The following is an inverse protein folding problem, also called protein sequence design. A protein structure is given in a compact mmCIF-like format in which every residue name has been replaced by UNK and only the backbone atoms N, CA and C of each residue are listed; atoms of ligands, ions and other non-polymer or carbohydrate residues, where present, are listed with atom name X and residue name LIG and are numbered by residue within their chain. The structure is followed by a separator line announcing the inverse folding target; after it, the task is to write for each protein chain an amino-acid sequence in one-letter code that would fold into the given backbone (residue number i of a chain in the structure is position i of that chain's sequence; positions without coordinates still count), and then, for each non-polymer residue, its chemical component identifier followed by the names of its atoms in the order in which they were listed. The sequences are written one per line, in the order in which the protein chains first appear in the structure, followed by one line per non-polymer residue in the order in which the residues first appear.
data_IF_397312728260
#
_entry.id   IF_397312728260
#
_cell.length_a   1.000
_cell.length_b   1.000
_cell.length_c   1.000
_cell.angle_alpha   90.00
_cell.angle_beta   90.00
_cell.angle_gamma   90.00
#
_symmetry.space_group_name_H-M   'P 1'
#
loop_
_entity.id
_entity.type
_entity.pdbx_description
1 polymer ?
#
# COMPACT_ATOMS: atom_id res chain seq x y z
N UNK A 1 -8.96 28.95 -42.53
CA UNK A 1 -7.26 29.32 -42.57
C UNK A 1 -7.03 28.01 -41.66
N UNK A 2 -5.98 27.62 -41.55
CA UNK A 2 -5.62 26.31 -40.95
C UNK A 2 -4.53 26.72 -40.30
N UNK A 3 -5.08 26.29 -38.77
CA UNK A 3 -4.03 27.32 -37.66
C UNK A 3 -3.16 25.86 -36.52
N UNK A 4 -2.34 25.76 -36.02
CA UNK A 4 -1.48 25.21 -35.84
C UNK A 4 -0.80 24.89 -34.59
N UNK A 5 -0.06 24.60 -33.84
CA UNK A 5 0.28 24.57 -32.47
C UNK A 5 1.78 24.62 -32.54
N UNK A 6 2.48 25.70 -31.86
CA UNK A 6 3.44 26.31 -32.57
C UNK A 6 4.36 26.58 -31.21
N UNK A 7 4.02 26.65 -29.74
CA UNK A 7 4.34 26.38 -28.59
C UNK A 7 3.69 25.64 -27.61
N UNK A 8 4.42 25.41 -26.80
CA UNK A 8 3.53 24.45 -25.76
C UNK A 8 4.95 24.85 -23.94
N UNK A 9 3.86 24.93 -23.07
CA UNK A 9 4.99 24.48 -21.72
C UNK A 9 3.85 24.15 -20.19
N UNK A 10 4.65 24.05 -19.50
CA UNK A 10 4.00 23.97 -18.45
C UNK A 10 3.58 24.78 -17.74
N UNK A 11 2.25 24.66 -16.83
CA UNK A 11 1.48 25.70 -16.08
C UNK A 11 0.94 26.82 -17.16
N UNK A 12 0.70 28.12 -16.10
CA UNK A 12 -0.92 29.14 -16.97
C UNK A 12 0.42 30.30 -17.57
N UNK A 13 0.17 30.26 -18.88
CA UNK A 13 1.23 31.70 -19.30
C UNK A 13 0.39 33.16 -19.56
N UNK A 14 -0.85 32.60 -19.27
CA UNK A 14 -1.84 33.53 -19.33
C UNK A 14 -1.51 33.77 -21.00
N UNK A 15 -1.81 35.09 -21.94
CA UNK A 15 -2.05 35.42 -23.32
C UNK A 15 -1.15 35.68 -23.54
N UNK A 16 0.38 35.21 -22.93
CA UNK A 16 1.91 35.52 -23.87
C UNK A 16 2.07 34.41 -24.94
N UNK A 17 2.61 34.97 -25.87
CA UNK A 17 2.88 33.97 -26.92
C UNK A 17 4.12 32.58 -26.39
N UNK A 18 3.53 31.88 -26.59
CA UNK A 18 4.63 30.29 -26.62
C UNK A 18 5.36 30.03 -27.50
N UNK A 19 6.91 29.75 -27.86
CA UNK A 19 7.38 28.94 -28.57
C UNK A 19 8.42 27.80 -28.09
N UNK A 20 8.01 26.70 -28.81
CA UNK A 20 8.56 25.69 -28.22
C UNK A 20 8.10 24.61 -27.60
N UNK A 21 8.35 23.78 -27.10
CA UNK A 21 7.96 22.59 -26.43
C UNK A 21 7.18 21.75 -27.31
N UNK A 22 6.61 21.73 -28.78
CA UNK A 22 5.88 21.15 -29.14
C UNK A 22 6.43 20.30 -29.49
N UNK A 23 5.67 18.77 -29.90
CA UNK A 23 6.84 17.44 -30.05
C UNK A 23 7.59 17.01 -28.74
N UNK A 24 7.72 17.33 -27.96
CA UNK A 24 8.92 17.15 -26.56
C UNK A 24 7.92 17.09 -25.53
N UNK A 25 8.25 15.88 -24.64
CA UNK A 25 7.91 15.75 -23.26
C UNK A 25 7.83 17.35 -22.59
N UNK A 26 6.74 17.68 -22.07
CA UNK A 26 6.71 18.29 -20.97
C UNK A 26 6.12 17.94 -19.42
N UNK A 27 7.48 17.82 -18.72
CA UNK A 27 6.75 17.16 -17.17
C UNK A 27 6.08 18.35 -16.70
N UNK A 28 4.77 17.15 -16.00
CA UNK A 28 3.96 18.17 -14.57
C UNK A 28 4.38 17.37 -13.84
N UNK A 29 3.57 17.72 -12.70
CA UNK A 29 3.50 17.41 -11.40
C UNK A 29 3.30 15.75 -11.57
N UNK A 30 2.24 15.50 -12.07
CA UNK A 30 1.38 13.83 -12.07
C UNK A 30 1.76 13.12 -12.96
N UNK A 31 2.42 14.14 -14.01
CA UNK A 31 2.41 13.20 -15.34
C UNK A 31 3.55 13.89 -16.72
N UNK A 32 3.37 13.57 -17.81
CA UNK A 32 4.22 14.16 -18.79
C UNK A 32 2.70 14.37 -20.13
N UNK A 33 2.74 15.32 -20.52
CA UNK A 33 2.27 15.92 -21.67
C UNK A 33 3.26 15.78 -23.03
N UNK A 34 2.86 15.16 -24.14
CA UNK A 34 3.21 15.97 -25.28
C UNK A 34 2.23 16.47 -26.16
N UNK A 35 2.22 17.03 -26.79
CA UNK A 35 1.57 18.03 -27.88
C UNK A 35 2.19 18.46 -28.97
N UNK A 36 1.33 17.55 -30.19
CA UNK A 36 1.98 18.01 -31.75
C UNK A 36 1.32 19.24 -32.17
N UNK A 37 2.32 19.59 -33.21
CA UNK A 37 1.70 20.69 -34.10
C UNK A 37 -0.11 20.74 -35.12
N UNK A 38 -0.11 19.40 -34.69
CA UNK A 38 -1.94 19.30 -35.62
C UNK A 38 -2.86 19.15 -34.76
N UNK A 39 -2.47 19.55 -33.03
CA UNK A 39 -3.49 19.59 -31.75
C UNK A 39 -3.65 18.37 -31.25
N UNK A 40 -3.14 16.68 -31.86
CA UNK A 40 -2.66 15.73 -31.65
C UNK A 40 -2.19 15.82 -29.93
N UNK A 41 -2.37 14.90 -28.75
CA UNK A 41 -1.58 14.91 -27.67
C UNK A 41 -1.71 13.46 -27.54
N UNK A 42 -0.81 13.51 -26.15
CA UNK A 42 -0.55 12.17 -24.99
C UNK A 42 0.01 12.75 -23.90
N UNK A 43 -0.52 12.69 -22.69
CA UNK A 43 -0.46 12.26 -21.11
C UNK A 43 -0.18 11.21 -20.77
N UNK A 44 0.85 10.74 -20.40
CA UNK A 44 1.92 9.53 -19.78
C UNK A 44 1.51 9.81 -18.31
N UNK A 45 0.97 9.35 -16.88
CA UNK A 45 0.98 9.22 -15.95
C UNK A 45 2.79 8.96 -15.35
N UNK A 46 2.36 9.37 -14.30
CA UNK A 46 4.32 8.89 -13.54
C UNK A 46 4.03 8.31 -12.03
N UNK A 47 4.71 8.06 -11.23
CA UNK A 47 4.90 7.81 -10.25
C UNK A 47 4.18 8.01 -9.19
N UNK A 48 4.19 9.49 -8.92
CA UNK A 48 3.43 10.37 -8.42
C UNK A 48 2.10 10.47 -8.75
N UNK A 49 1.67 9.97 -9.64
CA UNK A 49 -0.26 9.97 -10.32
C UNK A 49 -0.65 8.46 -9.66
N UNK A 50 0.34 7.45 -9.56
CA UNK A 50 0.31 6.05 -9.04
C UNK A 50 0.28 6.10 -7.55
N UNK A 51 0.73 7.08 -7.02
CA UNK A 51 0.59 7.30 -5.46
C UNK A 51 -0.80 7.66 -4.94
N UNK A 52 -1.62 7.96 -5.67
CA UNK A 52 -2.83 8.73 -5.59
C UNK A 52 -3.59 7.77 -4.96
N UNK A 53 -4.07 8.18 -4.19
CA UNK A 53 -5.46 7.62 -3.32
C UNK A 53 -6.84 7.36 -4.05
N UNK A 54 -7.57 5.97 -3.71
CA UNK A 54 -8.67 6.13 -4.06
C UNK A 54 -9.52 7.91 -4.24
N UNK A 55 -10.63 8.21 -5.02
CA UNK A 55 -10.78 9.22 -4.88
C UNK A 55 -10.16 10.62 -4.52
N UNK A 56 -8.52 10.38 -4.73
CA UNK A 56 -7.91 11.69 -4.92
C UNK A 56 -8.15 12.21 -6.82
N UNK A 57 -8.11 13.05 -6.73
CA UNK A 57 -8.21 14.57 -8.14
C UNK A 57 -7.70 15.31 -7.85
N UNK A 58 -6.45 15.94 -8.68
CA UNK A 58 -5.70 16.48 -8.69
C UNK A 58 -5.44 16.70 -10.52
N UNK A 59 -4.40 18.50 -10.47
CA UNK A 59 -4.46 18.33 -11.98
C UNK A 59 -3.53 18.85 -11.95
N UNK A 60 -2.89 18.53 -13.48
CA UNK A 60 -1.43 19.40 -14.08
C UNK A 60 -2.47 20.42 -15.20
N UNK A 61 -1.38 21.36 -15.17
CA UNK A 61 -1.55 22.64 -15.69
C UNK A 61 -1.02 22.84 -17.09
N UNK A 62 -0.71 23.22 -18.24
CA UNK A 62 -0.02 23.37 -19.94
C UNK A 62 -0.56 24.24 -20.32
N UNK A 63 -0.07 25.45 -21.12
CA UNK A 63 -0.34 26.24 -22.10
C UNK A 63 -0.13 25.81 -23.39
N UNK A 64 -0.86 26.29 -24.37
CA UNK A 64 0.00 26.05 -25.94
C UNK A 64 -0.68 27.11 -26.45
N UNK A 65 0.20 27.55 -27.70
CA UNK A 65 -0.26 28.61 -28.55
C UNK A 65 -0.53 27.76 -30.03
N UNK A 66 -1.50 28.66 -30.34
CA UNK A 66 -2.31 28.44 -31.57
C UNK A 66 -1.62 29.78 -32.21
N UNK A 67 -1.09 29.17 -33.84
CA UNK A 67 -0.97 30.56 -34.80
C UNK A 67 -1.39 29.94 -35.61
N UNK A 68 -2.46 30.94 -36.77
CA UNK A 68 -2.67 30.95 -38.07
C UNK A 68 -1.72 30.93 -39.25
N UNK A 69 -2.68 30.92 -40.33
CA UNK A 69 -1.50 31.42 -41.66
C UNK A 69 -1.25 32.80 -41.81
N UNK A 70 -1.86 33.83 -40.98
CA UNK A 70 -1.62 35.34 -41.26
C UNK A 70 -0.71 35.53 -39.84
N UNK A 71 -0.07 34.74 -39.00
CA UNK A 71 0.85 35.33 -37.95
C UNK A 71 0.05 35.79 -36.82
N UNK A 72 -1.40 35.39 -36.58
CA UNK A 72 -2.08 35.88 -35.39
C UNK A 72 -1.96 34.20 -34.32
N UNK A 73 -1.89 35.07 -33.09
CA UNK A 73 -1.86 33.97 -32.41
C UNK A 73 -3.01 33.75 -31.29
N UNK A 74 -3.49 32.64 -30.47
CA UNK A 74 -4.16 32.58 -29.28
C UNK A 74 -3.33 31.73 -28.26
N UNK A 75 -3.36 31.99 -26.63
CA UNK A 75 -2.77 31.44 -25.76
C UNK A 75 -3.72 30.64 -25.04
N UNK A 76 -3.68 29.79 -24.60
CA UNK A 76 -4.63 29.06 -23.72
C UNK A 76 -4.25 28.23 -23.17
N UNK A 77 -5.18 27.84 -21.93
CA UNK A 77 -4.32 26.47 -20.99
C UNK A 77 -5.35 24.99 -21.46
N UNK A 78 -4.66 24.06 -21.21
CA UNK A 78 -5.30 22.54 -20.72
C UNK A 78 -5.14 22.19 -19.41
N UNK A 79 -5.98 21.82 -18.89
CA UNK A 79 -6.02 20.89 -17.60
C UNK A 79 -6.19 19.54 -17.34
N UNK A 80 -5.18 18.84 -17.03
CA UNK A 80 -5.51 17.53 -17.54
C UNK A 80 -6.16 16.95 -15.80
N UNK A 81 -6.56 16.86 -15.34
CA UNK A 81 -7.27 15.71 -14.12
C UNK A 81 -6.82 14.30 -14.46
N UNK A 82 -5.98 14.10 -13.17
CA UNK A 82 -5.65 12.70 -13.19
C UNK A 82 -6.66 12.39 -11.19
N UNK A 83 -7.08 11.30 -11.61
CA UNK A 83 -7.76 10.79 -10.43
C UNK A 83 -7.15 9.37 -9.95
N UNK A 84 -7.06 9.24 -8.92
CA UNK A 84 -6.64 8.36 -8.04
C UNK A 84 -7.72 7.12 -8.47
N UNK A 85 -6.99 5.67 -8.65
CA UNK A 85 -8.01 4.35 -8.30
C UNK A 85 -7.26 3.64 -7.57
N UNK A 86 -8.08 2.67 -7.09
CA UNK A 86 -7.88 1.41 -5.88
C UNK A 86 -7.06 0.39 -7.22
N UNK A 87 -5.87 -0.46 -6.41
CA UNK A 87 -5.28 -0.96 -6.75
C UNK A 87 -5.60 -2.42 -6.31
N UNK A 88 -6.65 -2.25 -5.52
CA UNK A 88 -7.16 -3.85 -4.65
C UNK A 88 -6.74 -3.69 -3.26
N UNK A 89 -7.75 -4.41 -2.67
CA UNK A 89 -7.52 -4.64 -1.15
C UNK A 89 -6.72 -5.65 -0.51
N UNK A 90 -6.38 -5.41 0.17
CA UNK A 90 -5.29 -5.63 1.23
C UNK A 90 -5.57 -7.64 1.13
N UNK A 91 -4.36 -8.22 1.84
CA UNK A 91 -4.14 -9.82 1.72
C UNK A 91 -3.35 -9.88 2.51
N UNK A 92 -3.90 -11.12 3.24
CA UNK A 92 -2.51 -12.34 3.95
C UNK A 92 -2.48 -13.43 4.08
N UNK A 93 -1.33 -14.24 3.98
CA UNK A 93 -0.99 -15.30 3.79
C UNK A 93 -0.26 -15.85 4.65
N UNK A 94 -0.96 -16.63 5.61
CA UNK A 94 -0.50 -18.09 6.70
C UNK A 94 -0.02 -18.60 6.27
N UNK A 95 1.39 -19.36 6.58
CA UNK A 95 1.69 -20.67 6.22
C UNK A 95 0.61 -21.64 7.60
N UNK A 96 0.34 -22.65 7.08
CA UNK A 96 -0.57 -23.68 7.47
C UNK A 96 -2.19 -23.07 7.53
N UNK A 97 -2.19 -21.78 7.68
CA UNK A 97 -3.90 -21.49 7.29
C UNK A 97 -4.84 -22.40 6.67
N UNK A 98 -5.86 -22.86 7.31
CA UNK A 98 -6.89 -23.98 6.69
C UNK A 98 -6.54 -24.94 6.91
N UNK A 99 -5.68 -25.38 8.08
CA UNK A 99 -5.43 -26.93 8.17
C UNK A 99 -6.81 -27.64 9.31
N UNK A 100 -7.96 -27.32 9.18
CA UNK A 100 -9.15 -27.79 9.15
C UNK A 100 -9.58 -27.17 10.75
N UNK A 101 -11.31 -27.62 11.02
CA UNK A 101 -11.42 -27.60 12.36
C UNK A 101 -10.24 -27.58 13.44
N UNK A 102 -9.83 -27.00 14.45
CA UNK A 102 -8.60 -27.09 15.09
C UNK A 102 -7.09 -27.60 14.53
N UNK A 103 -7.08 -26.93 13.25
CA UNK A 103 -5.96 -26.99 13.14
C UNK A 103 -5.11 -25.51 13.49
N UNK A 104 -3.41 -25.86 13.57
CA UNK A 104 -3.00 -24.32 13.78
C UNK A 104 -1.68 -23.95 13.21
N UNK A 105 -1.55 -22.97 12.48
CA UNK A 105 -0.64 -22.32 11.85
C UNK A 105 0.82 -23.12 12.33
N UNK A 106 0.88 -23.03 13.48
CA UNK A 106 2.36 -23.32 14.47
C UNK A 106 1.44 -24.03 15.75
N UNK A 107 3.23 -25.14 16.33
CA UNK A 107 2.96 -25.60 17.60
C UNK A 107 3.66 -25.36 18.55
N UNK A 108 4.27 -24.77 19.35
CA UNK A 108 5.17 -24.66 20.47
C UNK A 108 4.49 -25.84 21.43
N UNK A 109 5.69 -26.09 22.07
CA UNK A 109 5.82 -26.40 23.57
C UNK A 109 5.73 -25.77 24.89
N UNK A 110 5.27 -25.84 25.92
CA UNK A 110 5.02 -25.26 26.76
C UNK A 110 5.98 -24.23 27.31
N UNK A 111 7.15 -25.06 27.30
CA UNK A 111 8.25 -24.64 28.02
C UNK A 111 9.43 -24.23 26.77
N UNK A 112 8.86 -23.12 25.64
CA UNK A 112 9.68 -23.21 24.58
C UNK A 112 9.18 -22.12 23.72
N UNK A 113 10.12 -21.37 23.25
CA UNK A 113 9.53 -20.36 21.98
C UNK A 113 9.53 -20.99 20.72
N UNK A 114 8.53 -20.25 19.91
CA UNK A 114 8.99 -20.31 18.94
C UNK A 114 8.86 -19.17 18.07
N UNK A 115 9.20 -19.12 16.53
CA UNK A 115 9.28 -18.14 15.62
C UNK A 115 8.65 -18.29 14.26
N UNK A 116 7.97 -17.81 13.49
CA UNK A 116 7.45 -17.62 12.41
C UNK A 116 7.02 -16.63 11.42
N UNK A 117 6.48 -16.49 10.39
CA UNK A 117 5.97 -15.57 9.19
C UNK A 117 5.02 -15.90 8.58
N UNK A 118 4.37 -14.69 8.50
CA UNK A 118 3.13 -14.70 7.61
C UNK A 118 3.75 -13.04 6.69
N UNK A 119 2.75 -13.61 5.51
CA UNK A 119 2.74 -12.69 4.44
C UNK A 119 2.03 -11.02 4.31
N UNK A 120 1.89 -10.45 4.43
CA UNK A 120 0.86 -9.28 3.72
C UNK A 120 0.70 -8.36 2.65
N UNK A 121 0.03 -8.13 1.84
CA UNK A 121 0.14 -7.66 0.54
C UNK A 121 -1.18 -6.24 0.88
N UNK A 122 -0.78 -4.97 0.80
CA UNK A 122 -1.30 -3.82 0.30
C UNK A 122 -1.12 -3.18 -0.56
N UNK A 123 -1.68 -3.59 -1.69
CA UNK A 123 -1.38 -2.95 -2.82
C UNK A 123 -1.38 -1.37 -3.08
N UNK A 124 -2.24 -0.52 -2.49
CA UNK A 124 -2.44 0.77 -2.10
C UNK A 124 -1.78 1.23 -0.94
N UNK A 125 -0.45 0.67 0.04
CA UNK A 125 0.49 0.71 0.74
C UNK A 125 -0.67 0.44 2.32
N UNK A 126 0.41 0.21 3.03
CA UNK A 126 0.19 -0.17 4.58
C UNK A 126 -0.59 0.95 5.38
N UNK A 127 -1.57 0.59 6.03
CA UNK A 127 -1.70 1.87 6.98
C UNK A 127 -1.63 1.48 8.43
N UNK A 128 -2.11 0.06 8.36
CA UNK A 128 -2.66 -0.39 10.44
C UNK A 128 -1.72 -2.24 9.84
N UNK A 129 -1.11 -2.64 11.03
CA UNK A 129 -1.92 -4.40 11.06
C UNK A 129 -2.16 -4.46 12.03
N UNK A 130 -3.63 -4.96 12.57
CA UNK A 130 -4.31 -5.52 14.06
C UNK A 130 -3.86 -6.96 14.18
N UNK A 131 -3.38 -7.21 14.77
CA UNK A 131 -3.42 -8.64 15.61
C UNK A 131 -4.00 -8.66 16.91
N UNK A 132 -5.12 -9.68 17.15
CA UNK A 132 -5.71 -9.71 18.05
C UNK A 132 -6.55 -7.97 18.15
N UNK A 133 -6.57 -7.54 19.55
CA UNK A 133 -6.57 -6.16 19.68
C UNK A 133 -5.79 -5.11 19.64
N UNK A 134 -4.74 -5.33 19.08
CA UNK A 134 -3.47 -4.16 19.28
C UNK A 134 -3.30 -4.31 17.58
N UNK A 135 -2.99 -2.72 17.56
CA UNK A 135 -3.33 -2.42 16.28
C UNK A 135 -2.00 -1.40 15.85
N UNK A 136 -1.06 -2.06 15.04
CA UNK A 136 -0.01 -1.39 14.76
C UNK A 136 0.48 -0.29 13.67
N UNK A 137 1.16 0.55 13.81
CA UNK A 137 0.81 1.48 12.52
C UNK A 137 2.05 0.94 11.61
N UNK A 138 2.17 1.15 10.36
CA UNK A 138 2.77 0.78 9.29
C UNK A 138 4.28 1.08 10.04
N UNK A 139 4.29 2.64 10.67
CA UNK A 139 5.85 3.17 11.03
C UNK A 139 6.11 2.21 12.05
N UNK A 140 5.40 1.67 12.96
CA UNK A 140 5.49 0.38 14.33
C UNK A 140 6.06 -0.02 13.97
N UNK A 141 5.59 -1.20 12.88
CA UNK A 141 5.60 -2.52 12.03
C UNK A 141 7.44 -2.71 11.40
N UNK A 142 7.34 -1.47 10.44
CA UNK A 142 8.63 -0.82 9.91
C UNK A 142 10.10 -1.06 11.05
N UNK A 143 9.93 -0.39 12.17
CA UNK A 143 10.84 -0.31 13.08
C UNK A 143 10.96 -1.13 14.15
N UNK A 144 9.90 -2.67 13.67
CA UNK A 144 9.84 -3.94 14.91
C UNK A 144 11.44 -4.64 14.69
N UNK A 145 11.69 -4.86 15.22
CA UNK A 145 13.49 -6.04 15.75
C UNK A 145 13.14 -6.84 16.47
N UNK A 146 13.98 -7.90 16.69
CA UNK A 146 14.24 -8.79 17.67
C UNK A 146 14.83 -7.93 18.82
N UNK A 147 15.54 -6.92 19.07
CA UNK A 147 15.53 -6.02 20.09
C UNK A 147 14.72 -5.35 20.68
N UNK A 148 13.74 -4.70 19.66
CA UNK A 148 12.58 -3.87 20.16
C UNK A 148 11.44 -4.64 19.04
N UNK A 149 10.88 -5.37 19.77
CA UNK A 149 9.57 -5.91 19.53
C UNK A 149 8.05 -5.05 19.54
N UNK A 150 7.31 -5.72 18.81
CA UNK A 150 5.80 -5.23 18.91
C UNK A 150 5.58 -6.16 19.92
N UNK A 151 4.79 -6.31 21.32
CA UNK A 151 4.33 -7.09 21.62
C UNK A 151 3.10 -7.29 22.02
N UNK A 152 2.36 -8.36 21.95
CA UNK A 152 1.05 -8.41 21.33
C UNK A 152 0.84 -9.90 23.00
N UNK A 153 -0.36 -9.23 24.00
CA UNK A 153 -0.95 -10.56 24.63
C UNK A 153 -1.76 -11.24 24.25
N UNK A 154 -1.29 -12.50 24.74
CA UNK A 154 -2.54 -13.82 23.60
C UNK A 154 -2.94 -14.09 25.17
N UNK A 155 -4.28 -15.01 25.19
CA UNK A 155 -4.76 -15.30 26.51
C UNK A 155 -3.74 -16.69 26.81
N UNK A 156 -2.79 -17.30 26.31
CA UNK A 156 -1.72 -18.07 27.01
C UNK A 156 -0.26 -17.59 26.31
N UNK A 157 0.18 -16.92 26.24
CA UNK A 157 1.43 -16.59 26.08
C UNK A 157 1.22 -15.15 25.43
N UNK A 158 2.80 -14.30 24.70
CA UNK A 158 3.19 -13.47 24.12
C UNK A 158 3.42 -13.63 22.92
N UNK A 159 2.56 -13.01 21.87
CA UNK A 159 3.22 -12.73 20.47
C UNK A 159 3.77 -11.44 20.63
N UNK A 160 5.02 -11.87 19.81
CA UNK A 160 6.44 -10.50 19.50
C UNK A 160 6.59 -10.26 18.06
N UNK A 161 6.04 -9.36 17.67
CA UNK A 161 6.43 -9.10 16.43
C UNK A 161 7.84 -8.18 16.36
N UNK A 162 8.94 -9.49 15.27
CA UNK A 162 10.34 -9.21 15.34
C UNK A 162 10.68 -8.35 14.37
N UNK A 163 10.37 -8.86 13.17
CA UNK A 163 10.39 -7.85 11.72
C UNK A 163 9.65 -7.27 10.94
N UNK A 164 9.64 -6.32 9.87
CA UNK A 164 8.99 -6.56 8.60
C UNK A 164 9.44 -6.27 7.49
N UNK A 165 9.76 -6.72 6.63
CA UNK A 165 10.39 -6.43 4.85
C UNK A 165 9.53 -5.99 4.34
N UNK A 166 8.72 -4.80 4.00
CA UNK A 166 8.26 -3.99 3.01
C UNK A 166 8.43 -4.61 1.42
N UNK A 167 9.24 -4.77 1.37
CA UNK A 167 9.45 -5.11 -0.16
C UNK A 167 9.22 -6.34 -0.72
N UNK A 168 9.01 -7.11 0.21
CA UNK A 168 8.11 -8.94 0.55
C UNK A 168 6.76 -9.32 0.83
N UNK A 169 6.49 -7.84 2.01
CA UNK A 169 5.35 -8.09 2.51
C UNK A 169 5.81 -9.03 4.04
N UNK A 170 6.93 -9.60 3.98
CA UNK A 170 6.85 -10.57 5.11
C UNK A 170 6.91 -9.76 6.39
N UNK A 171 6.07 -10.83 7.31
CA UNK A 171 6.31 -10.04 9.30
C UNK A 171 6.95 -11.54 10.01
N UNK A 172 7.83 -10.79 10.56
CA UNK A 172 8.40 -12.13 11.58
C UNK A 172 8.18 -11.75 12.88
N UNK A 173 7.68 -13.08 13.50
CA UNK A 173 7.25 -13.02 14.82
C UNK A 173 8.00 -14.38 15.71
N UNK A 174 7.61 -14.21 16.94
CA UNK A 174 8.01 -15.11 17.91
C UNK A 174 7.05 -14.95 18.77
N UNK A 175 6.41 -16.26 19.19
CA UNK A 175 5.61 -16.31 20.15
C UNK A 175 5.96 -17.33 21.41
N UNK A 176 6.05 -16.82 22.73
CA UNK A 176 6.23 -17.62 24.25
C UNK A 176 5.22 -17.98 25.11
N UNK A 177 4.89 -19.02 24.81
CA UNK A 177 3.94 -19.64 26.22
C UNK A 177 4.11 -19.71 27.45
N UNK A 178 5.71 -19.31 27.76
CA UNK A 178 6.04 -19.54 29.11
C UNK A 178 5.64 -18.45 29.99
N UNK A 179 5.59 -18.60 31.41
CA UNK A 179 5.14 -18.10 32.73
C UNK A 179 3.53 -17.84 32.97
N UNK A 180 2.82 -18.83 31.38
CA UNK A 180 1.67 -19.10 32.10
C UNK A 180 1.28 -20.44 32.24
N UNK A 181 0.76 -20.93 33.68
CA UNK A 181 0.65 -22.48 33.90
C UNK A 181 -0.68 -22.37 32.96
N UNK A 182 -0.63 -23.25 32.40
CA UNK A 182 -1.71 -23.62 31.30
C UNK A 182 -2.03 -25.15 31.18
N UNK A 183 -2.86 -24.95 32.47
CA UNK A 183 -3.94 -26.58 32.48
C UNK A 183 -4.53 -26.80 30.74
N UNK A 184 -4.08 -28.06 30.87
CA UNK A 184 -4.37 -28.82 29.42
C UNK A 184 -5.36 -29.54 29.78
N UNK A 185 -6.36 -29.34 28.93
CA UNK A 185 -7.91 -30.44 29.10
C UNK A 185 -7.22 -31.78 28.69
N UNK A 186 -7.80 -32.61 29.67
CA UNK A 186 -7.48 -33.82 29.84
C UNK A 186 -7.97 -34.08 28.02
N UNK A 187 -8.60 -34.20 27.37
CA UNK A 187 -8.59 -33.77 25.64
C UNK A 187 -8.99 -32.47 25.02
N UNK A 188 -8.22 -32.17 24.41
CA UNK A 188 -7.73 -30.89 23.36
C UNK A 188 -6.74 -30.77 23.44
N UNK A 189 -6.70 -29.41 22.46
CA UNK A 189 -5.33 -28.74 22.61
C UNK A 189 -5.89 -26.92 23.23
N UNK A 190 -4.68 -26.56 23.62
CA UNK A 190 -4.66 -25.17 24.03
C UNK A 190 -4.25 -24.49 22.76
N UNK A 191 -4.98 -23.39 22.42
CA UNK A 191 -4.65 -22.50 21.13
C UNK A 191 -4.53 -20.91 21.06
N UNK A 192 -3.93 -20.41 21.37
CA UNK A 192 -4.03 -18.76 20.87
C UNK A 192 -4.48 -18.46 19.71
N UNK A 193 -5.13 -17.99 19.75
CA UNK A 193 -5.64 -17.26 18.33
C UNK A 193 -5.70 -15.82 18.13
N UNK A 194 -5.50 -14.92 16.78
CA UNK A 194 -4.62 -13.65 16.66
C UNK A 194 -5.74 -12.81 15.50
N UNK A 195 -6.80 -12.93 15.60
CA UNK A 195 -7.44 -12.02 14.39
C UNK A 195 -6.11 -11.58 13.40
N UNK A 196 -6.24 -11.63 12.37
CA UNK A 196 -4.80 -10.89 11.77
C UNK A 196 -5.57 -9.78 10.58
N UNK A 197 -5.81 -8.47 10.76
CA UNK A 197 -6.59 -7.77 10.12
C UNK A 197 -5.27 -6.56 8.96
N UNK A 198 -5.23 -6.48 7.90
CA UNK A 198 -4.66 -5.47 6.98
C UNK A 198 -5.27 -4.67 7.01
N UNK A 199 -4.85 -3.01 7.48
CA UNK A 199 -5.83 -2.04 6.64
C UNK A 199 -4.76 -1.24 5.80
N UNK A 200 -5.25 -0.17 4.72
CA UNK A 200 -4.52 0.44 3.82
C UNK A 200 -5.10 2.15 4.48
N UNK A 201 -4.52 2.84 3.59
CA UNK A 201 -4.96 4.03 3.71
C UNK A 201 -6.42 4.70 3.58
N UNK A 202 -7.19 4.23 2.69
CA UNK A 202 -8.34 4.26 2.34
C UNK A 202 -9.36 3.64 2.89
N UNK A 203 -9.01 2.02 3.85
CA UNK A 203 -9.95 2.07 4.90
C UNK A 203 -10.07 0.64 4.36
N UNK A 204 -9.94 0.41 3.36
CA UNK A 204 -10.34 -1.29 2.87
C UNK A 204 -9.07 -2.16 3.87
N UNK A 205 -10.10 -3.42 3.40
CA UNK A 205 -9.31 -4.72 4.81
C UNK A 205 -9.28 -5.96 4.11
N UNK A 206 -8.43 -6.82 4.18
CA UNK A 206 -8.18 -7.93 3.57
C UNK A 206 -9.74 -8.49 4.52
N UNK A 207 -10.57 -9.45 3.42
CA UNK A 207 -11.53 -10.40 3.16
C UNK A 207 -11.18 -11.66 2.62
N UNK A 208 -11.63 -12.31 3.34
CA UNK A 208 -11.96 -12.50 4.67
C UNK A 208 -10.81 -12.76 5.52
N UNK A 209 -11.46 -12.29 6.53
CA UNK A 209 -10.78 -12.08 7.70
C UNK A 209 -9.84 -13.40 7.85
N UNK A 210 -8.58 -13.35 8.65
CA UNK A 210 -7.40 -14.70 8.92
C UNK A 210 -7.48 -14.68 10.17
N UNK A 211 -6.85 -15.71 11.00
CA UNK A 211 -6.13 -15.95 12.90
C UNK A 211 -4.66 -16.40 12.65
N UNK A 212 -3.87 -16.35 12.37
CA UNK A 212 -2.82 -16.85 13.38
C UNK A 212 -3.01 -17.71 14.85
N UNK A 213 -2.93 -18.97 14.65
CA UNK A 213 -3.42 -19.92 15.23
C UNK A 213 -2.23 -20.84 16.20
N UNK A 214 -1.71 -20.44 17.04
CA UNK A 214 -0.96 -20.97 17.75
C UNK A 214 -1.13 -22.15 18.73
N UNK A 215 -0.78 -23.95 18.74
CA UNK A 215 -0.96 -24.80 19.27
C UNK A 215 -0.08 -24.53 20.50
N UNK A 216 -0.49 -24.79 21.47
CA UNK A 216 0.88 -25.20 22.88
C UNK A 216 0.03 -26.66 23.42
N UNK A 217 1.32 -26.99 23.62
CA UNK A 217 1.67 -28.77 23.64
C UNK A 217 2.19 -28.89 25.13
N UNK A 218 1.31 -29.67 25.80
CA UNK A 218 2.18 -30.57 26.95
C UNK A 218 3.25 -31.26 26.69
N UNK A 219 3.97 -30.88 27.36
CA UNK A 219 5.56 -31.55 27.69
C UNK A 219 6.05 -32.70 28.19
#
# INVERSE_FOLDING_TARGET
DSATITGAQVGNAGAAQITGGVGSGLAGTYGTLTVNADGSYTYATNAAAQALNVNDSVQDVFSYTLKDSDGSFSTTSVTMTVTGASEGVPSVSIPGNGAGVGGSDLSVAENATVSGSFTITAPDGLSTLTLGSTSITAAALAAATPGAPVVIAGANGTLSITGYNAATGSVSYSYDPTGTSTAHPAVGNVIDSFNVVVADPQGDTNTPAVSLDIRITDT
#
